data_IF_811511627016
#
_entry.id   IF_811511627016
#
_cell.length_a   1.000
_cell.length_b   1.000
_cell.length_c   1.000
_cell.angle_alpha   90.00
_cell.angle_beta   90.00
_cell.angle_gamma   90.00
#
_symmetry.space_group_name_H-M   'P 1'
#
loop_
_entity.id
_entity.type
_entity.pdbx_description
1 polymer ?
#
# COMPACT_ATOMS: atom_id res chain seq x y z
N UNK A 1 32.54 10.84 -40.99
CA UNK A 1 31.37 9.68 -40.91
C UNK A 1 31.87 8.29 -39.98
N UNK A 2 31.69 8.42 -38.73
CA UNK A 2 31.59 7.46 -38.14
C UNK A 2 31.01 7.16 -36.97
N UNK A 3 29.87 6.07 -37.04
CA UNK A 3 28.58 6.57 -36.13
C UNK A 3 29.22 5.67 -34.75
N UNK A 4 28.64 6.49 -33.54
CA UNK A 4 28.85 5.75 -32.43
C UNK A 4 27.67 5.18 -32.31
N UNK A 5 28.11 3.66 -31.80
CA UNK A 5 27.31 2.61 -32.10
C UNK A 5 27.65 2.97 -30.20
N UNK A 6 26.13 3.56 -29.64
CA UNK A 6 25.98 4.12 -27.89
C UNK A 6 25.18 1.98 -28.11
N UNK A 7 26.38 1.22 -27.56
CA UNK A 7 25.84 -0.17 -26.67
C UNK A 7 24.71 0.81 -25.53
N UNK A 8 23.58 0.31 -25.71
CA UNK A 8 22.08 0.62 -24.98
C UNK A 8 22.97 0.16 -23.54
N UNK A 9 22.95 0.20 -22.59
CA UNK A 9 22.76 -0.37 -21.70
C UNK A 9 22.06 -1.31 -20.87
N UNK A 10 21.98 -2.21 -21.41
CA UNK A 10 20.93 -3.29 -21.20
C UNK A 10 21.23 -4.30 -20.09
N UNK A 11 21.03 -4.49 -18.87
CA UNK A 11 21.23 -5.33 -17.72
C UNK A 11 21.52 -6.69 -18.59
N UNK A 12 21.73 -7.23 -18.49
CA UNK A 12 22.44 -8.81 -18.75
C UNK A 12 21.80 -9.43 -17.92
N UNK A 13 20.38 -9.77 -17.33
CA UNK A 13 19.76 -10.28 -16.38
C UNK A 13 20.23 -11.85 -16.40
N UNK A 14 20.94 -12.03 -14.86
CA UNK A 14 21.07 -13.52 -14.29
C UNK A 14 19.88 -14.53 -14.89
N UNK A 15 20.14 -15.72 -15.16
CA UNK A 15 19.37 -16.50 -15.52
C UNK A 15 18.39 -16.37 -13.74
N UNK A 16 17.24 -15.93 -13.44
CA UNK A 16 16.12 -16.29 -12.31
C UNK A 16 15.60 -17.11 -12.95
N UNK A 17 15.28 -18.13 -12.09
CA UNK A 17 13.81 -19.14 -12.24
C UNK A 17 12.92 -18.65 -11.30
N UNK A 18 11.82 -17.83 -11.97
CA UNK A 18 10.83 -17.08 -10.99
C UNK A 18 9.83 -17.32 -11.37
N UNK A 19 9.30 -18.54 -11.80
CA UNK A 19 8.24 -19.27 -12.12
C UNK A 19 7.08 -19.07 -11.22
N UNK A 20 7.83 -19.21 -9.58
CA UNK A 20 7.12 -19.49 -8.54
C UNK A 20 6.25 -18.47 -8.47
N UNK A 21 6.65 -17.46 -8.60
CA UNK A 21 6.05 -15.60 -8.29
C UNK A 21 4.28 -16.10 -9.03
N UNK A 22 4.12 -16.96 -10.19
CA UNK A 22 3.05 -16.61 -10.97
C UNK A 22 1.91 -17.57 -9.80
N UNK A 23 2.44 -18.50 -9.23
CA UNK A 23 1.41 -19.21 -8.49
C UNK A 23 0.92 -18.80 -7.00
N UNK A 24 2.34 -17.98 -6.75
CA UNK A 24 2.24 -17.23 -5.46
C UNK A 24 1.12 -15.83 -5.26
N UNK A 25 1.74 -15.23 -6.72
CA UNK A 25 0.78 -13.51 -6.59
C UNK A 25 -0.56 -14.30 -7.21
N UNK A 26 -0.43 -15.12 -7.40
CA UNK A 26 -2.06 -15.73 -8.39
C UNK A 26 -3.19 -16.27 -6.85
N UNK A 27 -2.81 -16.76 -6.17
CA UNK A 27 -3.38 -17.48 -5.11
C UNK A 27 -3.64 -15.58 -4.22
N UNK A 28 -2.63 -15.56 -3.91
CA UNK A 28 -2.54 -14.23 -2.53
C UNK A 28 -3.31 -12.69 -3.56
N UNK A 29 -3.50 -12.59 -4.45
CA UNK A 29 -4.71 -11.89 -5.52
C UNK A 29 -5.48 -12.07 -4.86
N UNK A 30 -6.37 -13.54 -5.23
CA UNK A 30 -7.19 -13.95 -5.11
C UNK A 30 -7.72 -13.91 -4.05
N UNK A 31 -7.51 -14.33 -3.18
CA UNK A 31 -7.96 -13.93 -1.60
C UNK A 31 -7.77 -12.24 -1.59
N UNK A 32 -6.78 -11.92 -1.64
CA UNK A 32 -7.34 -10.72 -1.55
C UNK A 32 -8.61 -9.82 -2.24
N UNK A 33 -8.30 -10.22 -3.31
CA UNK A 33 -9.74 -9.97 -4.74
C UNK A 33 -11.21 -10.26 -3.30
N UNK A 34 -10.83 -11.61 -3.16
CA UNK A 34 -12.25 -12.09 -2.76
C UNK A 34 -12.82 -10.95 -1.27
N UNK A 35 -12.04 -11.26 -0.57
CA UNK A 35 -12.00 -10.70 0.91
C UNK A 35 -12.31 -9.26 1.21
N UNK A 36 -11.10 -8.91 0.41
CA UNK A 36 -11.03 -7.00 -0.07
C UNK A 36 -12.17 -6.75 -0.46
N UNK A 37 -12.78 -7.03 -1.61
CA UNK A 37 -13.98 -6.38 -2.34
C UNK A 37 -15.62 -6.30 -1.36
N UNK A 38 -15.71 -8.22 -0.55
CA UNK A 38 -16.40 -8.09 0.62
C UNK A 38 -16.26 -7.33 1.46
N UNK A 39 -15.42 -7.10 2.15
CA UNK A 39 -14.92 -6.38 3.77
C UNK A 39 -14.66 -4.81 3.06
N UNK A 40 -13.94 -4.40 2.48
CA UNK A 40 -13.79 -3.16 1.96
C UNK A 40 -15.28 -2.26 1.65
N UNK A 41 -15.95 -3.29 0.56
CA UNK A 41 -17.26 -2.81 0.30
C UNK A 41 -18.17 -3.01 1.31
N UNK A 42 -18.22 -3.80 2.35
CA UNK A 42 -18.80 -3.63 3.44
C UNK A 42 -18.78 -2.27 4.24
N UNK A 43 -17.53 -1.98 4.30
CA UNK A 43 -16.89 -1.14 5.10
C UNK A 43 -17.65 0.43 4.44
N UNK A 44 -17.75 0.62 3.24
CA UNK A 44 -17.79 1.66 2.19
C UNK A 44 -19.50 1.99 2.57
N UNK A 45 -20.24 0.93 2.07
CA UNK A 45 -21.44 0.79 2.60
C UNK A 45 -21.74 1.26 3.95
N UNK A 46 -21.01 0.56 5.07
CA UNK A 46 -21.59 1.25 6.36
C UNK A 46 -21.22 2.07 6.75
N UNK A 47 -20.08 2.81 6.08
CA UNK A 47 -19.65 3.87 6.54
C UNK A 47 -20.62 4.95 6.03
N UNK A 48 -20.78 4.95 4.76
CA UNK A 48 -21.58 6.28 4.08
C UNK A 48 -22.74 6.05 4.87
N UNK A 49 -23.48 5.02 5.75
CA UNK A 49 -24.61 5.36 5.93
C UNK A 49 -24.45 6.05 7.36
N UNK A 50 -23.41 5.75 8.41
CA UNK A 50 -23.41 6.40 9.64
C UNK A 50 -22.29 7.67 9.15
N UNK A 51 -21.79 7.83 8.30
CA UNK A 51 -21.13 9.43 8.08
C UNK A 51 -22.14 10.38 8.42
N UNK A 52 -23.05 10.39 8.61
CA UNK A 52 -23.79 11.43 9.41
C UNK A 52 -23.68 11.68 10.90
N UNK A 53 -23.11 10.77 11.55
CA UNK A 53 -22.70 10.70 12.77
C UNK A 53 -21.45 11.61 13.25
N UNK A 54 -20.78 11.59 12.25
CA UNK A 54 -19.86 12.68 12.08
C UNK A 54 -18.23 12.31 13.09
N UNK A 55 -17.69 11.17 13.19
CA UNK A 55 -16.39 10.66 13.97
C UNK A 55 -15.59 10.95 12.80
N UNK A 56 -14.63 11.89 13.09
CA UNK A 56 -13.50 12.15 12.28
C UNK A 56 -12.77 11.18 12.08
N UNK A 57 -12.59 9.95 12.79
CA UNK A 57 -11.65 8.38 12.46
C UNK A 57 -12.59 7.88 11.30
N UNK A 58 -14.42 8.16 11.19
CA UNK A 58 -14.54 7.44 9.84
C UNK A 58 -14.77 8.11 8.60
N UNK A 59 -14.28 8.77 8.78
CA UNK A 59 -14.08 10.17 7.27
C UNK A 59 -12.43 8.99 6.77
N UNK A 60 -11.72 8.86 7.42
CA UNK A 60 -10.21 8.73 6.90
C UNK A 60 -10.29 7.06 6.89
N UNK A 61 -11.16 6.00 7.78
CA UNK A 61 -11.73 4.82 7.68
C UNK A 61 -12.38 4.67 6.08
N UNK A 62 -13.70 5.66 5.70
CA UNK A 62 -14.16 4.98 4.55
C UNK A 62 -13.08 5.71 3.41
N UNK A 63 -12.38 6.83 3.45
CA UNK A 63 -10.95 6.95 2.14
C UNK A 63 -10.17 6.21 2.22
N UNK A 64 -9.83 5.22 3.35
CA UNK A 64 -8.86 4.05 3.12
C UNK A 64 -9.61 3.19 2.50
N UNK A 65 -11.20 2.19 2.96
CA UNK A 65 -11.64 2.00 2.24
C UNK A 65 -11.68 1.77 0.72
N UNK A 66 -12.16 3.37 0.29
CA UNK A 66 -12.19 3.38 -1.12
C UNK A 66 -10.58 3.38 -1.49
N UNK A 67 -9.84 3.87 -1.15
CA UNK A 67 -8.03 3.86 -1.66
C UNK A 67 -8.02 1.62 -2.32
N UNK A 68 -8.24 1.19 -1.05
CA UNK A 68 -8.41 -0.21 -1.23
C UNK A 68 -9.01 -0.94 -2.35
N UNK A 69 -10.33 -0.33 -2.44
CA UNK A 69 -11.31 -0.92 -3.73
C UNK A 69 -10.81 -0.20 -4.87
N UNK A 70 -10.25 0.97 -4.68
CA UNK A 70 -9.51 1.34 -6.34
C UNK A 70 -8.44 0.55 -6.63
N UNK A 71 -7.41 -0.21 -6.00
CA UNK A 71 -6.82 -1.45 -6.37
C UNK A 71 -7.14 -2.79 -6.39
N UNK A 72 -7.94 -3.20 -5.83
CA UNK A 72 -8.92 -4.37 -5.61
C UNK A 72 -9.35 -4.90 -6.89
N UNK A 73 -10.30 -3.40 -7.48
CA UNK A 73 -10.78 -3.53 -8.78
C UNK A 73 -10.09 -4.27 -9.94
N UNK A 74 -9.25 -4.02 -10.08
CA UNK A 74 -7.67 -4.16 -11.10
C UNK A 74 -6.76 -4.92 -11.06
N UNK A 75 -6.85 -6.10 -9.88
CA UNK A 75 -6.55 -6.90 -9.21
C UNK A 75 -6.73 -8.16 -10.19
N UNK A 76 -8.16 -8.68 -11.36
CA UNK A 76 -8.53 -9.09 -11.52
C UNK A 76 -7.46 -9.24 -13.40
N UNK A 77 -7.08 -8.30 -13.58
CA UNK A 77 -5.93 -7.75 -14.80
C UNK A 77 -4.34 -8.92 -14.44
N UNK A 78 -4.31 -8.33 -12.95
CA UNK A 78 -3.05 -8.79 -12.57
C UNK A 78 -3.33 -10.67 -12.12
N UNK A 79 -4.14 -11.16 -12.11
CA UNK A 79 -4.22 -12.77 -11.37
C UNK A 79 -4.16 -13.18 -13.25
N UNK A 80 -5.12 -12.79 -13.96
CA UNK A 80 -5.03 -13.04 -15.16
C UNK A 80 -3.71 -12.85 -15.83
N UNK A 81 -2.84 -11.89 -15.94
CA UNK A 81 -1.29 -11.68 -15.88
C UNK A 81 -0.46 -12.81 -15.57
N UNK A 82 -0.59 -13.18 -14.25
CA UNK A 82 -0.07 -14.06 -13.65
C UNK A 82 -0.64 -15.72 -14.15
N UNK A 83 -1.47 -15.90 -14.22
CA UNK A 83 -2.21 -17.41 -14.72
C UNK A 83 -1.66 -17.25 -16.21
N UNK A 84 -1.24 -16.70 -16.90
CA UNK A 84 -0.91 -16.57 -18.46
C UNK A 84 1.10 -16.23 -18.77
N UNK A 85 1.61 -16.97 -17.25
CA UNK A 85 2.94 -16.82 -16.95
C UNK A 85 3.41 -15.71 -17.17
N UNK A 86 2.87 -14.20 -16.40
CA UNK A 86 3.24 -13.27 -16.95
C UNK A 86 3.32 -12.58 -18.50
N UNK A 87 1.85 -12.82 -19.39
CA UNK A 87 1.76 -12.49 -20.48
C UNK A 87 0.64 -11.02 -20.49
N UNK A 88 0.81 -10.20 -20.37
CA UNK A 88 -0.01 -9.00 -20.37
C UNK A 88 -1.07 -9.42 -21.90
N UNK A 89 -2.16 -9.29 -21.42
CA UNK A 89 -3.08 -8.62 -23.28
C UNK A 89 -4.48 -7.40 -22.75
N UNK A 90 -4.34 -6.84 -21.83
CA UNK A 90 -4.97 -5.61 -21.82
C UNK A 90 -5.00 -4.34 -22.46
N UNK A 91 -3.76 -4.61 -22.90
CA UNK A 91 -3.03 -3.15 -23.52
C UNK A 91 -2.46 -2.44 -22.60
N UNK A 92 -1.16 -1.62 -23.14
CA UNK A 92 -0.54 -0.44 -22.22
C UNK A 92 -1.42 0.34 -20.47
N UNK A 93 -2.44 0.87 -21.22
CA UNK A 93 -3.42 1.78 -20.52
C UNK A 93 -3.42 0.87 -19.65
N UNK A 94 -4.09 -0.07 -19.77
CA UNK A 94 -4.42 -0.50 -18.47
C UNK A 94 -3.68 -1.47 -17.64
N UNK A 95 -2.39 -1.90 -18.25
CA UNK A 95 -1.04 -1.81 -17.41
C UNK A 95 -0.47 -1.05 -16.61
N UNK A 96 -0.33 0.73 -17.16
CA UNK A 96 -0.37 1.61 -16.72
C UNK A 96 -1.21 1.88 -15.20
N UNK A 97 -2.63 2.01 -15.31
CA UNK A 97 -3.44 1.51 -14.62
C UNK A 97 -3.29 0.95 -12.97
N UNK A 98 -3.47 -0.15 -13.54
CA UNK A 98 -3.41 -1.10 -12.75
C UNK A 98 -1.75 -1.41 -11.56
N UNK A 99 -0.57 -0.37 -12.36
CA UNK A 99 0.61 -0.54 -11.40
C UNK A 99 0.58 0.74 -10.56
N UNK A 100 -0.69 2.38 -11.44
CA UNK A 100 -0.72 3.13 -10.46
C UNK A 100 -1.38 2.93 -9.45
N UNK A 101 -2.66 2.07 -9.67
CA UNK A 101 -3.61 1.59 -8.56
C UNK A 101 -2.80 1.11 -7.49
N UNK A 102 -2.30 -0.22 -7.37
CA UNK A 102 -1.24 -0.41 -6.65
C UNK A 102 -0.49 0.48 -5.53
N UNK A 103 0.13 1.08 -6.21
CA UNK A 103 1.04 2.01 -5.60
C UNK A 103 0.38 2.91 -4.85
N UNK A 104 -1.05 3.71 -5.69
CA UNK A 104 -1.80 4.77 -4.64
C UNK A 104 -2.27 4.30 -3.53
N UNK A 105 -3.12 3.01 -3.60
CA UNK A 105 -4.05 2.40 -2.72
C UNK A 105 -2.71 2.15 -1.78
N UNK A 106 -1.37 1.38 -1.65
CA UNK A 106 -0.35 1.26 -0.28
C UNK A 106 -0.39 2.56 0.36
N UNK A 107 0.50 3.97 -0.95
CA UNK A 107 0.49 5.15 0.24
C UNK A 107 -0.36 5.97 0.78
N UNK A 108 -1.84 5.33 -0.30
CA UNK A 108 -2.49 6.40 0.66
C UNK A 108 -3.59 5.58 1.92
N UNK A 109 -3.05 4.10 2.07
CA UNK A 109 -3.47 3.20 2.78
C UNK A 109 -2.47 3.92 4.23
N UNK A 110 -1.00 3.84 4.03
CA UNK A 110 -0.35 4.25 5.56
C UNK A 110 -0.41 6.17 5.17
N UNK A 111 -0.88 6.86 4.69
CA UNK A 111 -1.28 8.30 4.76
C UNK A 111 -2.39 8.55 5.57
N UNK A 112 -3.39 7.22 5.69
CA UNK A 112 -4.56 7.27 6.07
C UNK A 112 -4.71 6.94 7.57
N UNK A 113 -3.83 5.78 7.67
CA UNK A 113 -3.81 5.36 8.84
C UNK A 113 -2.79 6.76 9.79
N UNK A 114 -1.83 7.20 9.24
CA UNK A 114 -1.07 8.34 9.99
C UNK A 114 -2.25 9.54 10.46
N UNK A 115 -3.00 9.82 9.56
CA UNK A 115 -4.21 10.89 9.76
C UNK A 115 -5.04 10.11 10.86
N UNK A 116 -5.36 8.74 10.84
CA UNK A 116 -6.07 7.97 11.66
C UNK A 116 -5.58 8.38 13.10
N UNK A 117 -4.51 7.94 13.34
CA UNK A 117 -4.03 7.76 14.66
C UNK A 117 -3.92 9.92 14.84
N UNK A 118 -3.43 10.84 14.02
CA UNK A 118 -3.32 11.79 14.78
C UNK A 118 -4.73 12.30 14.88
N UNK A 119 -5.83 12.03 14.37
CA UNK A 119 -7.14 12.77 14.70
C UNK A 119 -7.62 12.08 16.07
N UNK A 120 -7.08 10.41 16.39
CA UNK A 120 -7.42 9.57 17.53
C UNK A 120 -7.14 10.35 18.51
N UNK A 121 -5.71 10.72 18.39
CA UNK A 121 -4.82 11.29 19.55
C UNK A 121 -5.52 13.17 19.89
N UNK A 122 -5.87 13.52 18.40
CA UNK A 122 -6.45 14.77 19.14
C UNK A 122 -8.10 15.06 19.20
N UNK A 123 -8.79 13.86 19.44
CA UNK A 123 -10.26 13.75 19.91
C UNK A 123 -10.24 13.40 21.08
N UNK A 124 -9.17 12.84 21.81
CA UNK A 124 -9.16 12.33 23.08
C UNK A 124 -8.34 13.64 23.89
N UNK A 125 -7.31 14.62 23.50
CA UNK A 125 -6.90 15.54 24.19
C UNK A 125 -7.30 17.08 23.76
N UNK A 126 -7.83 17.15 22.98
CA UNK A 126 -8.73 18.20 22.27
C UNK A 126 -10.06 18.71 21.38
N UNK A 127 -10.97 17.60 22.04
CA UNK A 127 -12.35 17.26 21.27
C UNK A 127 -13.02 17.85 19.95
N UNK A 128 -12.88 19.38 20.79
CA UNK A 128 -13.67 20.72 20.12
C UNK A 128 -12.85 21.33 19.37
N UNK A 129 -11.02 21.11 19.22
CA UNK A 129 -10.09 21.88 17.50
C UNK A 129 -11.31 21.41 16.41
N UNK A 130 -11.36 20.24 16.23
CA UNK A 130 -11.61 19.61 14.21
C UNK A 130 -12.60 19.20 13.99
N UNK A 131 -13.57 20.63 13.19
CA UNK A 131 -13.85 20.45 12.29
C UNK A 131 -13.83 19.29 11.49
N UNK A 132 -14.99 18.81 11.22
CA UNK A 132 -15.41 17.80 9.75
C UNK A 132 -15.09 17.98 8.67
N UNK A 133 -15.50 19.72 8.47
CA UNK A 133 -14.83 20.46 7.34
C UNK A 133 -13.31 19.77 7.12
N UNK A 134 -12.39 20.51 8.03
CA UNK A 134 -11.21 20.64 8.19
C UNK A 134 -10.29 18.52 7.86
N UNK A 135 -10.95 17.73 8.02
CA UNK A 135 -11.14 16.20 8.32
C UNK A 135 -10.96 16.15 6.66
N UNK A 136 -12.17 16.32 5.81
CA UNK A 136 -12.30 16.27 4.84
C UNK A 136 -11.20 16.90 3.78
N UNK A 137 -10.74 18.11 4.34
CA UNK A 137 -10.03 18.95 3.93
C UNK A 137 -8.72 18.47 3.68
N UNK A 138 -8.10 17.71 4.58
CA UNK A 138 -6.55 16.95 5.10
C UNK A 138 -7.20 15.72 4.39
N UNK A 139 -8.17 14.59 4.23
CA UNK A 139 -8.47 13.59 3.60
C UNK A 139 -8.28 14.11 1.90
N UNK A 140 -9.00 15.02 1.27
CA UNK A 140 -8.40 15.79 -0.05
C UNK A 140 -6.91 16.09 -0.11
N UNK A 141 -6.53 16.37 0.71
CA UNK A 141 -4.99 16.66 0.53
C UNK A 141 -4.08 15.39 0.63
N UNK A 142 -4.59 14.22 1.45
CA UNK A 142 -3.45 13.12 1.27
C UNK A 142 -3.88 12.77 -0.05
N UNK A 143 -5.33 12.34 -1.08
CA UNK A 143 -5.57 11.50 -1.98
C UNK A 143 -4.61 12.32 -3.16
N UNK A 144 -4.58 13.90 -3.30
CA UNK A 144 -4.14 14.96 -3.95
C UNK A 144 -2.46 14.62 -4.10
N UNK A 145 -1.87 14.44 -2.24
CA UNK A 145 -0.50 13.88 -2.49
C UNK A 145 0.16 12.73 -2.82
N UNK A 146 -0.89 11.82 -2.50
CA UNK A 146 -0.29 10.29 -2.71
C UNK A 146 -0.97 10.31 -4.38
N UNK A 147 -1.64 10.49 -5.15
CA UNK A 147 -2.10 10.71 -6.42
C UNK A 147 -0.85 11.16 -7.41
N UNK A 148 -0.42 12.69 -7.14
CA UNK A 148 0.83 13.08 -7.64
C UNK A 148 2.00 12.63 -7.29
N UNK A 149 2.32 12.08 -6.55
CA UNK A 149 3.65 11.26 -6.22
C UNK A 149 3.82 9.96 -6.41
N UNK A 150 2.39 9.36 -7.09
CA UNK A 150 2.29 7.87 -7.51
C UNK A 150 2.02 8.49 -9.40
N UNK A 151 2.23 9.77 -10.10
CA UNK A 151 1.56 9.33 -11.57
C UNK A 151 2.92 9.10 -11.79
N UNK A 152 4.48 9.03 -11.90
CA UNK A 152 5.43 8.39 -12.14
C UNK A 152 5.33 6.77 -12.93
N UNK A 153 4.66 6.13 -11.97
CA UNK A 153 4.26 4.89 -12.49
C UNK A 153 3.62 5.04 -13.47
N UNK A 154 2.50 5.68 -14.04
CA UNK A 154 2.13 5.91 -15.40
C UNK A 154 2.82 5.90 -16.38
N UNK A 155 4.64 6.42 -15.85
CA UNK A 155 4.90 6.48 -17.28
C UNK A 155 5.64 5.19 -17.89
N UNK A 156 5.73 4.44 -17.05
CA UNK A 156 5.93 2.75 -16.93
C UNK A 156 4.90 1.99 -17.54
N UNK A 157 5.17 1.64 -18.56
CA UNK A 157 3.86 0.77 -19.05
C UNK A 157 4.23 -0.85 -19.61
N UNK A 158 3.85 -1.08 -20.56
CA UNK A 158 4.23 -2.45 -21.67
C UNK A 158 5.51 -2.57 -21.93
N UNK A 159 6.07 -3.50 -21.96
CA UNK A 159 7.40 -3.56 -22.58
C UNK A 159 7.60 -5.50 -23.28
N UNK A 160 7.57 -5.53 -24.67
CA UNK A 160 7.69 -6.97 -25.33
C UNK A 160 9.24 -7.40 -25.19
N UNK A 161 9.12 -8.70 -24.13
CA UNK A 161 10.76 -9.46 -24.47
C UNK A 161 10.26 -10.85 -24.55
N UNK A 162 11.29 -11.52 -25.23
CA UNK A 162 11.18 -12.95 -26.08
C UNK A 162 9.90 -13.04 -26.26
N UNK A 163 9.25 -12.08 -27.08
CA UNK A 163 7.62 -12.17 -28.03
C UNK A 163 6.81 -11.95 -27.10
N UNK A 164 6.88 -12.06 -25.48
CA UNK A 164 6.36 -11.86 -24.37
C UNK A 164 5.71 -10.72 -24.53
N UNK A 165 4.63 -9.88 -24.35
CA UNK A 165 4.18 -8.60 -23.43
C UNK A 165 4.38 -8.46 -21.95
N UNK A 166 4.89 -8.01 -21.48
CA UNK A 166 5.27 -7.99 -19.91
C UNK A 166 4.65 -6.66 -19.43
N UNK A 167 4.11 -6.51 -18.00
CA UNK A 167 3.45 -5.54 -18.00
C UNK A 167 4.07 -4.65 -16.36
N UNK A 168 5.02 -3.68 -16.61
CA UNK A 168 5.54 -2.74 -15.41
C UNK A 168 6.89 -3.50 -15.27
N UNK A 169 7.85 -3.98 -16.39
CA UNK A 169 9.06 -4.36 -16.28
C UNK A 169 10.09 -3.80 -17.33
N UNK A 170 10.56 -2.82 -16.92
CA UNK A 170 11.47 -1.99 -17.46
C UNK A 170 12.72 -2.66 -17.95
N UNK A 171 13.16 -2.97 -19.71
CA UNK A 171 14.05 -2.86 -20.26
C UNK A 171 15.49 -2.24 -20.32
N UNK A 172 15.05 -0.53 -20.40
CA UNK A 172 16.08 0.27 -20.43
C UNK A 172 16.73 0.64 -18.67
N UNK A 173 18.19 1.10 -18.42
CA UNK A 173 18.12 1.06 -17.59
C UNK A 173 18.33 2.61 -17.01
N UNK A 174 17.64 3.23 -17.72
CA UNK A 174 17.30 4.58 -17.31
C UNK A 174 15.63 4.56 -16.69
N UNK A 175 14.89 3.49 -16.61
CA UNK A 175 13.71 3.51 -16.60
C UNK A 175 14.00 3.21 -14.76
N UNK A 176 14.94 1.78 -14.83
CA UNK A 176 15.42 1.58 -13.30
C UNK A 176 15.98 2.44 -12.45
N UNK A 177 16.75 2.95 -13.01
CA UNK A 177 17.46 4.33 -12.12
C UNK A 177 16.43 5.60 -11.64
N UNK A 178 15.13 5.57 -12.47
CA UNK A 178 14.24 6.28 -11.69
C UNK A 178 13.43 5.81 -11.02
N UNK A 179 13.23 4.21 -11.39
CA UNK A 179 12.20 3.71 -10.09
C UNK A 179 12.85 3.40 -8.86
N UNK A 180 14.51 3.42 -8.98
CA UNK A 180 15.37 3.42 -8.05
C UNK A 180 15.02 4.51 -6.85
N UNK A 181 15.14 5.87 -7.84
CA UNK A 181 15.05 7.06 -6.86
C UNK A 181 13.35 7.53 -6.30
N UNK A 182 12.87 6.72 -6.85
CA UNK A 182 11.08 7.24 -6.56
C UNK A 182 11.34 5.45 -5.50
N UNK A 183 11.88 4.86 -5.40
CA UNK A 183 11.83 3.74 -3.86
C UNK A 183 12.63 4.97 -2.97
N UNK A 184 13.64 5.73 -3.31
CA UNK A 184 13.76 6.41 -2.03
C UNK A 184 13.04 7.25 -1.55
N UNK A 185 12.47 8.07 -2.52
CA UNK A 185 11.32 9.17 -2.25
C UNK A 185 10.43 8.35 -1.36
N UNK A 186 9.37 7.14 -1.66
CA UNK A 186 8.72 6.36 -1.16
C UNK A 186 9.29 5.57 0.13
N UNK A 187 10.09 5.43 0.33
CA UNK A 187 10.54 4.61 1.36
C UNK A 187 11.02 5.99 2.99
N UNK A 188 11.71 7.17 2.18
CA UNK A 188 11.93 8.27 3.11
C UNK A 188 10.14 8.62 3.48
N UNK A 189 9.90 9.67 2.74
CA UNK A 189 8.60 10.32 2.46
C UNK A 189 7.21 9.49 2.42
N UNK A 190 7.05 8.39 1.71
CA UNK A 190 5.87 7.94 1.58
C UNK A 190 6.29 6.42 2.90
N UNK A 191 6.96 6.33 3.89
CA UNK A 191 6.71 5.27 5.07
C UNK A 191 7.16 5.70 6.17
N UNK A 192 8.85 6.03 6.09
CA UNK A 192 9.66 6.37 7.26
C UNK A 192 8.74 8.08 8.29
N UNK A 193 8.36 8.82 6.70
CA UNK A 193 7.67 9.92 7.62
C UNK A 193 6.10 9.97 8.76
N UNK A 194 5.33 8.87 7.41
CA UNK A 194 4.03 8.55 8.19
C UNK A 194 3.81 7.50 9.44
N UNK A 195 5.45 6.73 9.65
CA UNK A 195 5.33 5.83 10.02
C UNK A 195 6.09 6.27 11.98
N UNK A 196 6.95 7.30 11.62
CA UNK A 196 7.35 8.26 12.47
C UNK A 196 6.23 9.23 13.32
N UNK A 197 5.04 9.56 12.33
CA UNK A 197 4.00 10.45 12.95
C UNK A 197 3.22 9.22 13.44
N UNK A 198 2.87 8.02 13.32
CA UNK A 198 1.88 6.98 13.60
C UNK A 198 2.65 6.76 15.18
N UNK A 199 3.95 6.68 15.23
CA UNK A 199 4.48 5.83 16.33
C UNK A 199 4.54 7.38 17.62
N UNK A 200 4.56 8.23 17.18
CA UNK A 200 5.03 9.60 18.32
C UNK A 200 3.49 10.18 18.35
N UNK A 201 2.29 9.90 17.81
CA UNK A 201 1.11 9.85 18.04
C UNK A 201 0.47 9.14 18.41
N UNK A 202 1.08 8.11 18.60
CA UNK A 202 0.86 6.56 19.69
C UNK A 202 1.58 6.79 20.94
N UNK A 203 2.46 7.45 21.08
CA UNK A 203 3.43 7.23 22.06
C UNK A 203 2.77 8.85 22.82
N UNK A 204 2.09 9.69 22.49
CA UNK A 204 1.28 10.58 23.20
C UNK A 204 0.29 10.11 23.63
N UNK A 205 -0.56 9.37 22.99
CA UNK A 205 -1.84 9.18 23.25
C UNK A 205 -1.78 8.25 24.28
N UNK A 206 -1.33 7.20 24.52
CA UNK A 206 -0.85 6.39 25.54
C UNK A 206 -0.15 7.43 27.01
N UNK A 207 0.67 8.12 26.76
CA UNK A 207 0.77 8.74 27.86
C UNK A 207 -0.16 9.52 28.23
N UNK A 208 -1.38 10.23 27.58
CA UNK A 208 -2.45 10.97 27.95
C UNK A 208 -3.45 9.95 28.61
N UNK A 209 -3.90 9.02 27.91
CA UNK A 209 -4.52 7.48 28.67
C UNK A 209 -4.21 7.39 29.97
N UNK A 210 -2.72 7.21 30.06
CA UNK A 210 -2.09 6.63 31.38
C UNK A 210 -2.06 7.83 32.33
N UNK A 211 -2.84 8.97 31.75
CA UNK A 211 -2.56 10.17 33.28
C UNK A 211 -4.51 10.46 33.77
N UNK A 212 -4.99 10.13 32.70
CA UNK A 212 -6.47 10.46 32.65
C UNK A 212 -7.42 9.26 33.44
N UNK A 213 -7.89 9.90 34.41
CA UNK A 213 -8.84 8.40 34.50
C UNK A 213 -9.94 7.97 33.37
N UNK A 214 -9.47 6.90 32.95
CA UNK A 214 -10.56 6.33 31.85
C UNK A 214 -10.87 4.94 32.02
N UNK A 215 -12.17 4.57 31.53
CA UNK A 215 -12.51 3.07 31.53
C UNK A 215 -11.90 2.35 31.59
N UNK A 216 -11.73 0.79 32.01
CA UNK A 216 -10.74 0.21 31.28
C UNK A 216 -10.83 -0.71 29.84
N UNK A 217 -12.58 -0.35 29.37
CA UNK A 217 -12.92 -0.71 28.38
C UNK A 217 -12.74 0.21 27.38
N UNK A 218 -12.23 1.37 27.18
CA UNK A 218 -11.90 2.09 26.34
C UNK A 218 -10.43 2.48 26.52
N UNK A 219 -9.29 2.11 27.59
CA UNK A 219 -8.42 2.11 27.33
C UNK A 219 -8.05 0.89 26.55
N UNK A 220 -8.74 -0.54 27.24
CA UNK A 220 -8.19 -1.39 25.82
C UNK A 220 -8.55 -1.65 24.44
N UNK A 221 -9.30 -0.33 24.07
CA UNK A 221 -9.89 -0.44 23.05
C UNK A 221 -8.83 0.49 22.23
N UNK A 222 -8.15 1.28 23.26
CA UNK A 222 -7.13 2.50 22.65
C UNK A 222 -6.05 1.65 22.07
N UNK A 223 -5.62 0.40 22.80
CA UNK A 223 -4.55 0.05 23.19
C UNK A 223 -4.59 -1.04 21.74
N UNK A 224 -5.89 -1.86 21.70
CA UNK A 224 -6.09 -3.04 20.58
C UNK A 224 -5.48 -2.21 19.44
N UNK A 225 -6.26 -1.26 19.21
CA UNK A 225 -6.06 -0.07 17.96
C UNK A 225 -4.11 -0.16 17.57
N UNK A 226 -3.53 0.73 18.95
CA UNK A 226 -2.54 1.19 18.60
C UNK A 226 -1.77 -0.68 18.01
N UNK A 227 -1.60 -1.75 18.64
CA UNK A 227 -1.45 -2.75 18.25
C UNK A 227 -1.50 -3.27 17.22
N UNK A 228 -3.26 -2.98 16.49
CA UNK A 228 -2.89 -3.46 15.25
C UNK A 228 -2.74 -2.48 14.01
N UNK A 229 -2.37 -1.67 14.05
CA UNK A 229 -2.31 -0.66 13.44
C UNK A 229 -0.44 -0.37 12.90
N UNK A 230 0.27 -0.90 14.67
CA UNK A 230 1.53 -1.11 14.74
C UNK A 230 1.73 -2.48 13.83
N UNK A 231 1.08 -3.19 14.21
CA UNK A 231 1.12 -5.05 13.49
C UNK A 231 1.38 -4.55 11.90
N UNK A 232 0.35 -3.90 11.30
CA UNK A 232 -0.01 -3.51 10.56
C UNK A 232 1.36 -3.23 9.43
N UNK A 233 2.08 -2.13 9.97
CA UNK A 233 2.73 -1.26 10.06
C UNK A 233 4.23 -2.16 9.67
N UNK A 234 4.59 -2.82 10.66
CA UNK A 234 5.80 -3.83 10.81
C UNK A 234 6.05 -5.12 10.01
N UNK A 235 4.13 -5.20 9.59
CA UNK A 235 4.49 -6.81 8.92
C UNK A 235 4.21 -6.73 7.25
N UNK A 236 3.10 -5.48 7.20
CA UNK A 236 2.65 -5.32 5.68
C UNK A 236 3.48 -4.64 4.88
N UNK A 237 3.87 -2.79 6.07
CA UNK A 237 4.76 -2.05 5.33
C UNK A 237 5.68 -2.02 5.14
N UNK A 238 6.81 -1.90 6.39
CA UNK A 238 7.96 -2.00 6.55
C UNK A 238 8.96 -3.12 5.89
N UNK A 239 8.39 -4.59 6.20
CA UNK A 239 9.47 -5.67 5.18
C UNK A 239 9.52 -5.53 3.44
N UNK A 240 8.45 -4.71 3.17
CA UNK A 240 8.27 -4.21 1.44
C UNK A 240 8.93 -3.62 1.28
N UNK A 241 9.32 -2.22 1.78
CA UNK A 241 10.12 -1.23 1.90
C UNK A 241 11.53 -1.54 1.70
N UNK A 242 12.32 -2.25 3.04
CA UNK A 242 13.53 -2.39 3.16
C UNK A 242 13.67 -3.04 1.82
N UNK A 243 13.28 -4.38 2.03
CA UNK A 243 13.32 -5.36 0.49
C UNK A 243 13.38 -5.12 -0.71
N UNK A 244 12.62 -3.82 -0.97
CA UNK A 244 12.42 -3.23 -2.21
C UNK A 244 13.70 -2.17 -2.19
N UNK A 245 14.06 -1.76 -1.37
CA UNK A 245 15.45 -0.69 -1.92
C UNK A 245 16.56 -2.07 -1.88
N UNK A 246 16.81 -2.62 -0.93
CA UNK A 246 17.64 -3.20 -0.74
C UNK A 246 17.93 -4.32 -2.51
N UNK A 247 16.67 -4.71 -2.95
CA UNK A 247 16.59 -5.48 -4.06
C UNK A 247 17.13 -4.55 -5.44
N UNK A 248 16.36 -2.64 -5.59
CA UNK A 248 16.89 -2.36 -6.27
C UNK A 248 17.96 -1.71 -6.80
N UNK A 249 19.22 -1.33 -4.76
CA UNK A 249 20.36 -0.82 -5.32
C UNK A 249 21.06 -2.14 -5.38
N UNK A 250 20.57 -2.97 -5.23
CA UNK A 250 21.67 -4.75 -5.71
C UNK A 250 21.77 -4.21 -7.11
N UNK A 251 20.37 -4.60 -7.49
CA UNK A 251 19.85 -4.78 -8.95
C UNK A 251 20.93 -3.43 -9.77
N UNK A 252 20.95 -2.49 -9.47
CA UNK A 252 21.66 -1.50 -10.00
C UNK A 252 23.04 -1.56 -10.10
N UNK A 253 23.75 -1.61 -8.81
CA UNK A 253 24.82 -1.02 -8.49
C UNK A 253 25.65 -2.78 -8.71
N UNK A 254 25.29 -3.65 -8.56
CA UNK A 254 26.00 -5.16 -8.35
C UNK A 254 25.06 -5.70 -9.25
N UNK A 255 24.86 -5.78 -10.64
CA UNK A 255 24.26 -6.29 -11.59
C UNK A 255 24.97 -8.43 -11.87
N UNK A 256 26.35 -8.29 -11.30
CA UNK A 256 27.07 -9.73 -11.72
C UNK A 256 26.71 -10.23 -10.51
N UNK A 257 26.10 -10.33 -9.58
CA UNK A 257 25.95 -11.44 -7.76
C UNK A 257 24.74 -11.71 -8.35
N UNK A 258 24.30 -12.72 -9.31
CA UNK A 258 23.27 -13.30 -9.36
C UNK A 258 22.71 -14.19 -8.72
N UNK A 259 23.13 -14.77 -7.37
CA UNK A 259 23.40 -15.45 -6.18
C UNK A 259 22.19 -14.83 -5.47
N UNK A 260 22.73 -13.82 -5.21
CA UNK A 260 22.17 -12.53 -4.23
C UNK A 260 20.78 -11.55 -5.23
N UNK A 261 20.61 -12.06 -6.49
CA UNK A 261 19.47 -11.30 -7.09
C UNK A 261 18.43 -12.55 -7.21
N UNK A 262 19.00 -13.70 -7.10
CA UNK A 262 18.07 -14.43 -6.95
C UNK A 262 17.28 -14.65 -5.43
N UNK A 263 17.63 -14.46 -4.49
CA UNK A 263 17.16 -14.68 -3.18
C UNK A 263 16.38 -13.64 -3.05
N UNK A 264 16.99 -11.94 -3.62
CA UNK A 264 16.34 -10.67 -3.19
C UNK A 264 15.15 -10.72 -3.63
N UNK A 265 14.79 -11.19 -5.04
CA UNK A 265 14.03 -11.67 -5.81
C UNK A 265 12.92 -12.34 -5.31
N UNK A 266 12.98 -13.54 -4.48
CA UNK A 266 12.20 -14.69 -3.68
C UNK A 266 11.50 -13.95 -2.50
N UNK A 267 12.79 -13.10 -1.93
CA UNK A 267 12.08 -12.57 -0.73
C UNK A 267 11.23 -11.41 -1.45
N UNK A 268 11.28 -10.34 -2.05
CA UNK A 268 10.70 -9.39 -2.20
C UNK A 268 9.26 -10.08 -2.47
N UNK A 269 9.15 -11.12 -3.43
CA UNK A 269 8.05 -11.69 -4.04
C UNK A 269 6.95 -11.52 -2.72
N UNK A 270 7.44 -12.45 -1.77
CA UNK A 270 7.05 -12.58 0.08
C UNK A 270 6.69 -11.04 0.37
N UNK A 271 7.60 -10.19 0.46
CA UNK A 271 7.13 -8.95 0.67
C UNK A 271 6.44 -8.53 0.62
N UNK A 272 6.41 -8.48 -0.80
CA UNK A 272 5.10 -7.74 -1.78
C UNK A 272 3.94 -8.93 -1.50
N UNK A 273 4.01 -9.60 -1.14
CA UNK A 273 2.46 -10.16 -0.82
C UNK A 273 1.63 -10.27 0.34
N UNK A 274 2.63 -9.83 1.36
CA UNK A 274 2.44 -9.09 2.86
C UNK A 274 2.29 -7.91 2.70
N UNK A 275 2.58 -7.05 2.29
CA UNK A 275 2.50 -5.82 1.65
C UNK A 275 0.34 -5.54 1.12
N UNK A 276 0.77 -6.52 -0.23
CA UNK A 276 -0.70 -6.32 -0.45
C UNK A 276 -1.89 -6.79 0.31
N UNK A 277 -1.74 -7.73 1.11
CA UNK A 277 -2.55 -8.19 2.48
C UNK A 277 -2.89 -7.17 3.63
N UNK A 278 -2.21 -6.41 3.31
CA UNK A 278 -3.29 -4.76 4.57
C UNK A 278 -4.41 -4.52 4.29
N UNK A 279 -4.89 -4.79 2.96
CA UNK A 279 -5.98 -4.62 2.56
C UNK A 279 -7.53 -5.19 2.69
N UNK A 280 -6.87 -6.47 3.88
CA UNK A 280 -7.64 -7.67 3.99
C UNK A 280 -7.38 -7.24 5.93
N UNK A 281 -6.06 -6.73 6.32
CA UNK A 281 -6.14 -6.64 7.39
C UNK A 281 -7.16 -5.38 7.90
N UNK A 282 -7.24 -4.19 6.72
CA UNK A 282 -7.60 -2.90 7.29
C UNK A 282 -9.42 -3.31 7.83
N UNK A 283 -10.41 -4.59 7.40
CA UNK A 283 -11.45 -4.71 8.02
C UNK A 283 -11.65 -4.91 9.27
N UNK A 284 -10.49 -5.55 10.14
CA UNK A 284 -10.49 -5.36 11.53
C UNK A 284 -10.48 -4.17 12.42
N UNK A 285 -9.30 -3.60 11.88
CA UNK A 285 -9.34 -1.68 12.07
C UNK A 285 -11.13 -1.35 11.68
N UNK A 286 -11.88 -1.44 10.92
CA UNK A 286 -13.03 -1.51 10.82
C UNK A 286 -13.78 -1.53 11.99
N UNK A 287 -13.78 -3.13 12.34
CA UNK A 287 -14.89 -3.41 13.45
C UNK A 287 -14.11 -2.97 14.83
N UNK A 288 -13.00 -2.60 14.90
CA UNK A 288 -12.81 -1.74 16.63
C UNK A 288 -12.96 -0.50 16.12
N UNK A 289 -12.90 0.39 15.16
CA UNK A 289 -12.96 1.78 14.72
C UNK A 289 -14.56 2.60 14.55
N UNK A 290 -14.90 1.86 13.63
CA UNK A 290 -16.24 1.75 12.89
C UNK A 290 -17.09 1.93 13.53
N UNK A 291 -17.74 3.14 13.49
CA UNK A 291 -19.44 3.23 14.58
C UNK A 291 -20.49 2.26 13.46
N UNK A 292 -21.08 0.78 14.13
CA UNK A 292 -21.67 0.45 12.98
C UNK A 292 -21.30 -1.25 12.15
N UNK A 293 -20.04 -0.59 11.99
CA UNK A 293 -19.17 -1.92 11.41
C UNK A 293 -19.44 -3.07 12.25
N UNK A 294 -19.04 -2.90 13.52
CA UNK A 294 -18.93 -4.56 14.30
C UNK A 294 -20.32 -4.86 14.37
N UNK A 295 -21.58 -4.28 14.48
CA UNK A 295 -22.52 -4.49 14.62
C UNK A 295 -23.21 -5.23 13.13
N UNK A 296 -22.58 -4.73 12.30
CA UNK A 296 -22.97 -5.61 10.71
C UNK A 296 -21.99 -6.59 10.60
N UNK A 297 -21.02 -6.66 10.78
CA UNK A 297 -20.32 -7.88 11.23
C UNK A 297 -20.95 -8.82 11.98
N UNK A 298 -21.45 -8.55 12.84
CA UNK A 298 -21.68 -9.66 13.88
C UNK A 298 -23.25 -10.20 13.41
N UNK A 299 -24.00 -9.17 12.67
CA UNK A 299 -25.53 -9.57 12.01
C UNK A 299 -25.32 -10.60 10.78
N UNK A 300 -24.13 -11.29 9.78
CA UNK A 300 -23.56 -11.97 9.08
C UNK A 300 -24.09 -13.52 10.01
#
# INVERSE_FOLDING_TARGET
>A
MNMNNSEEDTIHPCPIEDDYKYLVYTVVYIIVFLSGLLFNGAAVYVFCKVRKRKGLSTICLLNLAVADLLFIVFLPLRISYYQKNGTWIFGDFLCRVSTFSFYFSMYSSIFFLACLNIFRYMSVVRPERIKVKTANILCAGIWVFTGLSTIPFLLSGTNVRENITRCFEPVEMSTWKRIMYMNYYALVVGFILPFLAIVVCNGLLIRHIMAMPMEKKTIRKHVTMIVLIFLVCCVCFLPYHIQRTVHLHYLIHHPDICTLHDVLQKTLVTMLCLAVLNTCMDPLLYAFIGHGYKSWLLSL
#
